data_IF_578965941736
#
_entry.id   IF_578965941736
#
_cell.length_a   1.000
_cell.length_b   1.000
_cell.length_c   1.000
_cell.angle_alpha   90.00
_cell.angle_beta   90.00
_cell.angle_gamma   90.00
#
_symmetry.space_group_name_H-M   'P 1'
#
loop_
_entity.id
_entity.type
_entity.pdbx_description
1 polymer ?
#
# COMPACT_ATOMS: atom_id res chain seq x y z
N UNK A 1 33.69 33.88 16.74
CA UNK A 1 33.72 32.34 16.58
C UNK A 1 32.71 31.54 16.82
N UNK A 2 31.61 31.89 15.76
CA UNK A 2 30.10 32.25 16.39
C UNK A 2 29.75 30.65 15.94
N UNK A 3 29.08 29.99 16.94
CA UNK A 3 28.93 28.25 16.60
C UNK A 3 27.00 29.09 16.24
N UNK A 4 26.61 28.81 14.81
CA UNK A 4 25.24 28.91 14.40
C UNK A 4 25.07 27.64 14.61
N UNK A 5 24.11 26.91 15.44
CA UNK A 5 23.41 25.67 15.68
C UNK A 5 22.22 25.75 14.83
N UNK A 6 22.70 24.57 13.83
CA UNK A 6 21.51 24.41 12.90
C UNK A 6 20.35 23.83 13.90
N UNK A 7 19.31 24.13 13.99
CA UNK A 7 18.12 23.55 14.52
C UNK A 7 17.60 23.14 13.57
N UNK A 8 17.47 21.17 13.28
CA UNK A 8 16.63 20.51 12.55
C UNK A 8 15.60 20.60 12.85
N UNK A 9 14.26 20.60 11.91
CA UNK A 9 13.12 21.52 12.44
C UNK A 9 12.41 19.28 12.48
N UNK A 10 12.25 19.02 13.60
CA UNK A 10 11.11 17.68 13.74
C UNK A 10 10.48 17.66 13.31
N UNK A 11 10.11 16.95 12.10
CA UNK A 11 8.89 16.36 11.72
C UNK A 11 8.07 16.02 12.30
N UNK A 12 7.28 16.92 13.37
CA UNK A 12 5.76 16.16 14.13
C UNK A 12 5.36 15.04 12.50
N UNK A 13 5.97 13.92 12.90
CA UNK A 13 5.11 12.65 11.94
C UNK A 13 3.89 12.42 11.80
N UNK A 14 2.66 13.52 11.16
CA UNK A 14 1.34 13.73 10.98
C UNK A 14 1.53 12.09 10.89
N UNK A 15 1.03 11.14 12.23
CA UNK A 15 0.83 9.46 11.99
C UNK A 15 -0.47 9.50 11.01
N UNK A 16 0.16 9.15 9.48
CA UNK A 16 -1.07 9.10 8.66
C UNK A 16 -1.13 7.36 9.09
N UNK A 17 -1.84 7.15 9.55
CA UNK A 17 -2.48 5.82 9.82
C UNK A 17 -3.24 4.90 8.79
N UNK A 18 -3.17 3.83 8.32
CA UNK A 18 -4.38 3.20 7.45
C UNK A 18 -5.01 2.35 8.28
N UNK A 19 -6.22 1.93 7.33
CA UNK A 19 -7.03 0.68 7.87
C UNK A 19 -6.52 -0.65 7.75
N UNK A 20 -6.47 -1.38 9.06
CA UNK A 20 -5.72 -2.30 8.88
C UNK A 20 -6.61 -3.68 8.38
N UNK A 21 -7.64 -3.18 7.64
CA UNK A 21 -8.50 -4.31 6.62
C UNK A 21 -7.83 -3.84 5.27
N UNK A 22 -8.41 -2.74 4.58
CA UNK A 22 -8.14 -2.28 3.38
C UNK A 22 -7.28 -1.60 3.44
N UNK A 23 -6.28 -0.97 4.33
CA UNK A 23 -5.33 -0.09 3.61
C UNK A 23 -5.70 1.12 3.49
N UNK A 24 -6.65 1.57 3.64
CA UNK A 24 -7.40 3.43 3.01
C UNK A 24 -7.04 4.22 4.45
N UNK A 25 -6.54 5.01 3.88
CA UNK A 25 -6.06 6.02 4.91
C UNK A 25 -7.15 6.55 5.84
N UNK A 26 -6.57 6.90 7.52
CA UNK A 26 -7.63 6.93 8.29
C UNK A 26 -7.63 8.67 8.75
N UNK A 27 -8.63 8.74 8.96
CA UNK A 27 -9.09 9.96 9.29
C UNK A 27 -7.92 10.76 10.55
N UNK A 28 -6.79 11.46 9.90
CA UNK A 28 -6.46 12.32 11.53
C UNK A 28 -7.23 12.99 12.18
N UNK A 29 -8.45 12.02 13.05
CA UNK A 29 -9.11 13.06 13.99
C UNK A 29 -8.19 13.17 15.42
N UNK A 30 -8.17 14.65 16.18
CA UNK A 30 -7.47 14.91 16.87
C UNK A 30 -8.10 14.33 18.17
N UNK A 31 -9.06 13.10 18.57
CA UNK A 31 -9.42 12.96 19.22
C UNK A 31 -8.81 12.33 20.42
N UNK A 32 -9.01 12.48 21.35
CA UNK A 32 -8.47 12.04 22.58
C UNK A 32 -9.05 10.48 22.53
N UNK A 33 -8.35 9.42 22.59
CA UNK A 33 -8.79 8.40 23.40
C UNK A 33 -7.49 7.33 22.10
N UNK A 34 -8.43 5.75 22.32
CA UNK A 34 -7.65 5.18 21.71
C UNK A 34 -8.06 4.83 19.87
N UNK A 35 -6.58 5.27 19.41
CA UNK A 35 -6.57 5.57 18.02
C UNK A 35 -7.67 4.09 16.90
N UNK A 36 -8.43 4.82 16.00
CA UNK A 36 -9.03 3.83 14.84
C UNK A 36 -8.41 3.22 14.79
N UNK A 37 -8.64 1.78 14.24
CA UNK A 37 -7.74 0.78 13.69
C UNK A 37 -8.58 0.31 12.00
N UNK A 38 -9.76 0.92 11.93
CA UNK A 38 -10.56 0.37 10.78
C UNK A 38 -11.38 1.74 10.09
N UNK A 39 -11.46 1.94 9.09
CA UNK A 39 -12.84 2.98 8.23
C UNK A 39 -13.84 2.76 8.85
N UNK A 40 -14.45 1.85 8.41
CA UNK A 40 -15.51 1.82 9.06
C UNK A 40 -16.16 0.22 9.68
N UNK A 41 -16.99 -0.02 10.27
CA UNK A 41 -17.82 -1.23 10.51
C UNK A 41 -17.42 -2.46 9.71
N UNK A 42 -17.47 -2.53 7.83
CA UNK A 42 -17.58 -3.76 7.59
C UNK A 42 -16.27 -4.19 7.60
N UNK A 43 -14.84 -3.33 7.13
CA UNK A 43 -13.64 -3.59 7.35
C UNK A 43 -13.63 -3.75 8.83
N UNK A 44 -13.78 -4.03 10.05
CA UNK A 44 -13.95 -4.53 11.27
C UNK A 44 -14.68 -6.26 11.43
N UNK A 45 -15.59 -6.03 10.91
CA UNK A 45 -16.54 -7.18 10.40
C UNK A 45 -15.72 -8.47 9.58
N UNK A 46 -15.48 -7.79 8.68
CA UNK A 46 -14.27 -8.80 7.69
C UNK A 46 -12.78 -9.16 8.20
N UNK A 47 -12.36 -7.95 9.26
CA UNK A 47 -10.91 -8.58 10.23
C UNK A 47 -11.40 -9.42 11.39
N UNK A 48 -12.54 -9.50 12.01
CA UNK A 48 -12.97 -10.46 12.79
C UNK A 48 -13.21 -11.78 12.36
N UNK A 49 -13.79 -12.14 11.17
CA UNK A 49 -14.35 -13.45 10.39
C UNK A 49 -12.75 -13.66 9.98
N UNK A 50 -12.02 -13.40 9.15
CA UNK A 50 -11.08 -13.98 8.91
C UNK A 50 -9.81 -14.42 10.13
N UNK A 51 -9.90 -13.71 11.51
CA UNK A 51 -9.42 -14.31 12.62
C UNK A 51 -9.99 -15.30 12.88
N UNK A 52 -11.10 -16.05 12.98
CA UNK A 52 -12.36 -16.23 13.79
C UNK A 52 -11.79 -17.67 12.38
N UNK A 53 -11.53 -17.35 11.05
CA UNK A 53 -11.63 -18.64 10.47
C UNK A 53 -10.07 -19.26 10.35
N UNK A 54 -9.36 -18.43 10.79
CA UNK A 54 -7.95 -18.78 11.13
C UNK A 54 -7.58 -19.72 12.17
N UNK A 55 -7.82 -19.45 13.36
CA UNK A 55 -7.98 -19.93 14.03
C UNK A 55 -8.50 -20.95 14.36
N UNK A 56 -9.98 -21.42 13.72
CA UNK A 56 -10.98 -22.90 13.56
C UNK A 56 -9.93 -23.73 12.70
N UNK A 57 -9.46 -23.42 12.27
CA UNK A 57 -7.92 -24.12 10.78
C UNK A 57 -7.05 -24.33 11.59
N UNK A 58 -6.85 -24.11 12.42
CA UNK A 58 -5.25 -23.86 13.11
C UNK A 58 -4.11 -23.76 12.63
N UNK A 59 -4.19 -22.58 11.72
CA UNK A 59 -3.33 -22.02 11.53
C UNK A 59 -2.87 -21.27 12.58
N UNK A 60 -1.23 -20.87 11.54
CA UNK A 60 -0.80 -19.89 12.84
C UNK A 60 -0.98 -18.31 12.60
N UNK A 61 -0.95 -17.34 13.32
CA UNK A 61 -2.01 -16.00 13.43
C UNK A 61 -1.26 -15.33 12.31
N UNK A 62 -0.55 -15.33 11.66
CA UNK A 62 0.28 -14.34 10.12
C UNK A 62 0.19 -15.47 9.36
N UNK A 63 -0.49 -16.39 9.11
CA UNK A 63 -1.11 -17.21 8.12
C UNK A 63 -1.60 -16.43 6.90
N UNK A 64 -1.27 -16.31 5.74
CA UNK A 64 -1.76 -15.87 4.58
C UNK A 64 -2.76 -17.08 3.88
N UNK A 65 -3.84 -16.75 3.53
CA UNK A 65 -4.48 -17.89 2.62
C UNK A 65 -5.13 -17.42 1.24
N UNK A 66 -4.42 -17.61 0.46
CA UNK A 66 -5.20 -17.30 -1.00
C UNK A 66 -5.93 -18.45 -1.58
N UNK A 67 -6.61 -18.06 -2.64
CA UNK A 67 -7.60 -18.93 -3.03
C UNK A 67 -6.68 -19.08 -4.56
N UNK A 68 -6.58 -20.07 -5.55
CA UNK A 68 -5.43 -20.47 -6.50
C UNK A 68 -6.24 -19.19 -7.54
N UNK A 69 -7.41 -19.27 -7.80
CA UNK A 69 -7.76 -17.75 -8.08
C UNK A 69 -6.91 -16.29 -7.93
N UNK A 70 -7.05 -16.01 -6.56
CA UNK A 70 -6.77 -14.71 -5.82
C UNK A 70 -4.67 -14.72 -6.32
N UNK A 71 -4.44 -16.14 -6.22
CA UNK A 71 -2.66 -16.26 -6.33
C UNK A 71 -2.41 -15.63 -7.85
N UNK A 72 -3.58 -16.66 -8.68
CA UNK A 72 -3.31 -16.18 -10.33
C UNK A 72 -3.37 -14.52 -10.38
N UNK A 73 -4.50 -13.75 -9.66
CA UNK A 73 -4.69 -12.29 -9.82
C UNK A 73 -3.58 -11.32 -9.59
N UNK A 74 -2.76 -12.33 -8.41
CA UNK A 74 -1.57 -11.73 -8.01
C UNK A 74 -0.66 -11.67 -8.76
N UNK A 75 -0.07 -12.71 -9.18
CA UNK A 75 1.04 -13.51 -10.52
C UNK A 75 1.10 -12.26 -11.71
N UNK A 76 -0.40 -12.06 -12.00
CA UNK A 76 -0.94 -11.55 -13.43
C UNK A 76 -0.73 -10.11 -13.34
N UNK A 77 -0.82 -9.27 -12.50
CA UNK A 77 -0.48 -7.84 -11.46
C UNK A 77 1.02 -7.73 -11.05
N UNK A 78 1.40 -8.29 -10.47
CA UNK A 78 2.79 -8.31 -10.51
C UNK A 78 3.52 -8.53 -11.77
N UNK A 79 3.37 -9.34 -12.67
CA UNK A 79 3.90 -9.35 -14.55
C UNK A 79 3.90 -8.19 -14.86
N UNK A 80 2.48 -7.52 -14.61
CA UNK A 80 1.92 -6.02 -15.17
C UNK A 80 3.30 -5.36 -15.05
N UNK A 81 3.38 -4.88 -13.53
CA UNK A 81 3.83 -4.05 -13.36
C UNK A 81 4.99 -4.02 -13.55
N UNK A 82 5.75 -5.36 -13.31
CA UNK A 82 7.26 -5.74 -14.20
C UNK A 82 7.55 -4.78 -15.56
N UNK A 83 6.09 -5.50 -16.53
CA UNK A 83 6.15 -5.38 -17.78
C UNK A 83 5.97 -3.50 -17.74
N UNK A 84 5.41 -2.51 -16.86
CA UNK A 84 5.11 -1.32 -16.96
C UNK A 84 6.54 -0.59 -16.48
N UNK A 85 7.22 -1.19 -16.11
CA UNK A 85 8.88 -0.77 -15.40
C UNK A 85 9.97 -1.25 -16.66
N UNK A 86 9.96 -2.44 -17.19
CA UNK A 86 10.42 -2.49 -18.22
C UNK A 86 10.14 -1.43 -19.59
N UNK A 87 9.21 -1.04 -19.85
CA UNK A 87 8.73 0.30 -20.99
C UNK A 87 8.87 1.34 -20.66
N UNK A 88 9.30 1.81 -19.59
CA UNK A 88 9.82 2.90 -18.84
C UNK A 88 11.63 2.64 -19.81
N UNK A 89 12.21 1.68 -19.21
CA UNK A 89 13.58 1.15 -19.14
C UNK A 89 13.86 1.39 -20.98
N UNK A 90 13.10 1.04 -22.00
CA UNK A 90 12.84 1.10 -23.44
C UNK A 90 12.94 2.13 -24.21
N UNK A 91 11.79 3.24 -23.06
CA UNK A 91 11.55 4.21 -23.33
C UNK A 91 13.00 5.30 -23.36
N UNK A 92 13.59 4.91 -22.11
CA UNK A 92 14.41 5.90 -21.28
C UNK A 92 16.15 5.87 -22.62
N UNK A 93 15.66 4.65 -23.16
CA UNK A 93 17.02 3.72 -24.36
C UNK A 93 16.82 4.44 -24.92
N UNK A 94 15.30 4.60 -26.17
CA UNK A 94 15.28 4.99 -27.20
C UNK A 94 15.21 6.81 -27.23
N UNK A 95 15.31 7.32 -26.13
CA UNK A 95 15.04 8.66 -26.19
C UNK A 95 14.09 9.04 -25.91
N UNK A 96 12.81 8.97 -25.32
CA UNK A 96 11.36 9.26 -25.38
C UNK A 96 11.39 10.68 -24.74
N UNK A 97 10.39 11.20 -25.20
CA UNK A 97 10.51 12.74 -24.51
C UNK A 97 10.06 12.65 -22.93
N UNK A 98 10.04 13.49 -22.20
CA UNK A 98 9.67 13.92 -21.00
C UNK A 98 8.54 13.62 -21.36
N UNK A 99 7.03 13.54 -21.75
CA UNK A 99 5.68 13.45 -21.45
C UNK A 99 5.17 12.19 -21.57
N UNK A 100 6.04 11.25 -22.32
CA UNK A 100 5.73 10.04 -22.60
C UNK A 100 6.25 9.45 -21.30
N UNK A 101 7.82 9.86 -21.13
CA UNK A 101 7.99 8.88 -19.51
C UNK A 101 7.35 8.86 -18.58
N UNK A 102 6.81 10.47 -18.75
CA UNK A 102 5.65 10.85 -17.15
C UNK A 102 4.52 10.00 -17.50
N UNK A 103 4.00 9.60 -18.47
CA UNK A 103 3.09 9.01 -18.82
C UNK A 103 3.18 7.58 -18.35
N UNK A 104 4.15 7.07 -18.98
CA UNK A 104 4.91 5.70 -18.55
C UNK A 104 4.51 5.60 -17.28
N UNK A 105 5.28 5.81 -16.24
CA UNK A 105 5.53 6.36 -15.03
C UNK A 105 4.74 6.67 -14.25
N UNK A 106 2.91 7.50 -14.59
CA UNK A 106 1.98 7.88 -14.01
C UNK A 106 1.35 5.97 -13.98
N UNK A 107 1.25 5.43 -15.20
CA UNK A 107 0.57 4.13 -15.69
C UNK A 107 1.28 3.29 -14.43
N UNK A 108 2.52 3.07 -14.63
CA UNK A 108 3.26 1.70 -13.90
C UNK A 108 2.77 2.23 -11.74
N UNK A 109 2.84 3.64 -11.88
CA UNK A 109 2.32 3.49 -10.24
C UNK A 109 0.63 3.62 -10.05
N UNK A 110 -0.22 3.68 -11.13
CA UNK A 110 -1.76 3.51 -11.24
C UNK A 110 -1.59 1.82 -10.99
N UNK A 111 -0.90 0.75 -11.80
CA UNK A 111 -0.72 -0.60 -11.20
C UNK A 111 -0.37 -0.76 -10.32
N UNK A 112 0.81 -0.69 -9.66
CA UNK A 112 0.92 -0.70 -8.10
C UNK A 112 0.59 0.12 -7.11
N UNK A 113 -0.73 0.50 -6.84
CA UNK A 113 -1.22 0.87 -6.03
C UNK A 113 -2.81 0.18 -6.40
N UNK A 114 -2.67 -0.35 -7.67
CA UNK A 114 -4.06 -1.12 -8.09
C UNK A 114 -3.58 -2.54 -7.17
N UNK A 115 -2.44 -2.98 -7.20
CA UNK A 115 -1.90 -4.21 -6.37
C UNK A 115 -2.19 -4.07 -4.62
N UNK A 116 -1.77 -2.77 -4.16
CA UNK A 116 -1.69 -2.89 -2.40
C UNK A 116 -3.10 -3.28 -2.02
N UNK A 117 -4.27 -3.58 -3.05
CA UNK A 117 -5.45 -3.56 -2.82
C UNK A 117 -5.18 -5.10 -2.60
N UNK A 118 -4.68 -6.31 -3.04
CA UNK A 118 -4.89 -7.47 -2.29
C UNK A 118 -4.54 -7.72 -1.33
N UNK A 119 -6.13 -8.31 -0.73
CA UNK A 119 -6.07 -8.26 0.86
C UNK A 119 -7.70 -9.13 0.87
#
# INVERSE_FOLDING_TARGET
>A
MDLVTETTPTHRRDDTRHCAWCGRRLPTTGRVGRPRRYCAQPCRQRAYERRAAVHRGGLPDDAVILSHDELADLQDRLFQLRCAAEDILTALTDGATHGELHTLATNMVTTATDLERLR
#
